data_IF_955951570371
#
_entry.id   IF_955951570371
#
_cell.length_a   1.000
_cell.length_b   1.000
_cell.length_c   1.000
_cell.angle_alpha   90.00
_cell.angle_beta   90.00
_cell.angle_gamma   90.00
#
_symmetry.space_group_name_H-M   'P 1'
#
loop_
_entity.id
_entity.type
_entity.pdbx_description
1 polymer ?
#
# COMPACT_ATOMS: atom_id res chain seq x y z
N UNK A 1 11.01 80.07 -25.48
CA UNK A 1 10.62 80.07 -26.97
C UNK A 1 10.63 78.48 -26.90
N UNK A 2 9.53 77.56 -27.47
CA UNK A 2 9.40 76.05 -27.56
C UNK A 2 10.24 76.39 -29.62
N UNK A 3 10.12 74.64 -29.55
CA UNK A 3 9.71 74.03 -30.16
C UNK A 3 10.97 72.60 -30.99
N UNK A 4 11.05 71.99 -30.95
CA UNK A 4 10.34 70.84 -31.46
C UNK A 4 11.53 70.21 -32.79
N UNK A 5 11.75 68.68 -33.27
CA UNK A 5 10.75 67.60 -33.28
C UNK A 5 11.96 66.18 -33.98
N UNK A 6 11.87 65.47 -32.98
CA UNK A 6 11.48 64.42 -34.38
C UNK A 6 11.59 62.58 -33.65
N UNK A 7 10.72 62.20 -34.27
CA UNK A 7 10.24 60.53 -33.93
C UNK A 7 11.28 59.64 -34.56
N UNK A 8 11.67 58.49 -34.67
CA UNK A 8 11.46 57.30 -33.87
C UNK A 8 12.37 56.43 -34.07
N UNK A 9 12.17 55.34 -32.93
CA UNK A 9 12.57 53.81 -33.56
C UNK A 9 11.83 52.99 -32.27
N UNK A 10 10.48 51.78 -32.51
CA UNK A 10 10.33 50.63 -31.73
C UNK A 10 10.74 49.64 -32.49
N UNK A 11 11.61 48.95 -31.75
CA UNK A 11 11.96 47.47 -32.23
C UNK A 11 12.78 47.16 -30.46
N UNK A 12 12.17 46.45 -29.98
CA UNK A 12 11.57 45.18 -29.73
C UNK A 12 12.37 44.03 -28.79
N UNK A 13 12.54 43.34 -28.17
CA UNK A 13 12.69 42.14 -27.71
C UNK A 13 11.87 41.85 -26.17
N UNK A 14 11.21 41.03 -25.65
CA UNK A 14 10.64 40.73 -24.57
C UNK A 14 11.78 40.45 -23.11
N UNK A 15 11.58 40.83 -22.39
CA UNK A 15 12.13 40.30 -20.91
C UNK A 15 11.29 38.69 -21.09
N UNK A 16 12.04 37.69 -21.37
CA UNK A 16 11.26 36.17 -21.03
C UNK A 16 11.25 36.45 -19.44
N UNK A 17 10.61 36.23 -18.83
CA UNK A 17 9.94 36.12 -17.32
C UNK A 17 10.17 34.38 -17.63
N UNK A 18 11.16 34.12 -17.10
CA UNK A 18 11.43 32.41 -16.26
C UNK A 18 10.39 32.53 -15.62
N UNK A 19 8.95 32.21 -15.75
CA UNK A 19 7.84 31.49 -15.16
C UNK A 19 8.33 30.62 -14.37
N UNK A 20 8.52 30.18 -13.07
CA UNK A 20 8.42 29.11 -12.16
C UNK A 20 7.98 27.49 -12.60
N UNK A 21 8.60 26.86 -13.29
CA UNK A 21 8.41 25.52 -13.53
C UNK A 21 8.69 24.91 -12.20
N UNK A 22 7.53 24.65 -11.32
CA UNK A 22 7.46 23.76 -10.22
C UNK A 22 6.88 22.27 -11.42
N UNK A 23 7.81 21.54 -11.40
CA UNK A 23 7.54 20.58 -12.60
C UNK A 23 8.74 19.40 -11.87
N UNK A 24 7.81 18.75 -10.87
CA UNK A 24 7.81 17.08 -11.01
C UNK A 24 9.27 16.78 -9.53
N UNK A 25 9.01 16.82 -8.37
CA UNK A 25 9.84 16.32 -7.37
C UNK A 25 9.57 14.88 -7.38
N UNK A 26 10.12 13.85 -8.50
CA UNK A 26 9.60 12.44 -7.79
C UNK A 26 9.77 12.38 -6.57
N UNK A 27 8.46 11.85 -5.76
CA UNK A 27 8.49 11.43 -4.32
C UNK A 27 9.46 10.56 -4.22
N UNK A 28 10.71 10.42 -3.94
CA UNK A 28 11.80 9.73 -3.00
C UNK A 28 10.92 8.63 -2.56
N UNK A 29 11.22 7.01 -2.81
CA UNK A 29 10.28 5.82 -2.19
C UNK A 29 10.59 5.50 -0.97
N UNK A 30 11.36 6.65 -0.29
CA UNK A 30 12.06 6.41 1.42
C UNK A 30 10.53 6.75 1.84
N UNK A 31 9.31 7.45 1.51
CA UNK A 31 8.26 8.03 2.20
C UNK A 31 6.84 6.81 2.43
N UNK A 32 7.35 5.52 1.52
CA UNK A 32 6.64 4.80 1.15
C UNK A 32 6.34 3.62 2.66
N UNK A 33 7.39 3.47 3.04
CA UNK A 33 8.51 2.43 3.95
C UNK A 33 8.59 3.59 5.20
N UNK A 34 7.50 4.12 5.99
CA UNK A 34 7.81 4.25 7.66
C UNK A 34 8.21 3.07 8.13
N UNK A 35 9.56 2.52 8.31
CA UNK A 35 10.23 1.45 8.88
C UNK A 35 10.40 2.03 10.39
N UNK A 36 9.93 0.90 10.94
CA UNK A 36 10.13 1.18 12.61
C UNK A 36 11.35 0.53 12.76
N UNK A 37 12.16 1.80 13.76
CA UNK A 37 13.90 1.70 13.82
C UNK A 37 14.11 0.14 15.25
N UNK A 38 13.34 0.14 15.97
CA UNK A 38 13.34 -0.89 16.74
C UNK A 38 12.07 -1.90 16.93
N UNK A 39 11.85 -2.89 15.66
CA UNK A 39 10.96 -3.77 15.82
C UNK A 39 11.22 -5.13 17.00
N UNK A 40 10.27 -5.26 17.99
CA UNK A 40 10.88 -6.26 18.80
C UNK A 40 11.04 -7.50 18.24
N UNK A 41 12.00 -8.72 18.41
CA UNK A 41 11.56 -9.89 17.77
C UNK A 41 10.84 -10.63 19.27
N UNK A 42 9.49 -11.26 18.49
CA UNK A 42 8.71 -11.90 19.29
C UNK A 42 8.47 -13.58 19.08
N UNK A 43 8.48 -13.92 19.67
CA UNK A 43 7.78 -15.51 19.47
C UNK A 43 6.45 -15.31 19.25
N UNK A 44 5.59 -16.72 17.83
CA UNK A 44 4.60 -16.35 17.67
C UNK A 44 3.10 -15.98 18.59
N UNK A 45 3.41 -16.58 19.82
CA UNK A 45 2.46 -16.48 20.84
C UNK A 45 2.69 -14.88 21.58
N UNK A 46 3.91 -14.61 21.57
CA UNK A 46 3.99 -12.83 22.03
C UNK A 46 2.61 -11.82 20.99
N UNK A 47 3.07 -12.19 19.83
CA UNK A 47 2.57 -11.73 18.38
C UNK A 47 1.13 -11.69 18.47
N UNK A 48 0.66 -13.23 18.53
CA UNK A 48 -0.73 -13.25 18.92
C UNK A 48 -1.41 -12.54 19.68
N UNK A 49 -0.54 -12.48 21.11
CA UNK A 49 -1.02 -12.48 22.72
C UNK A 49 -1.31 -10.65 22.07
N UNK A 50 -0.31 -9.92 21.49
CA UNK A 50 -0.18 -8.39 21.31
C UNK A 50 -1.43 -8.06 20.09
N UNK A 51 -1.47 -8.85 19.33
CA UNK A 51 -2.09 -9.20 18.02
C UNK A 51 -4.06 -8.80 18.32
N UNK A 52 -4.41 -9.68 19.41
CA UNK A 52 -5.40 -9.76 19.84
C UNK A 52 -6.15 -8.49 20.76
N UNK A 53 -5.14 -7.98 21.45
CA UNK A 53 -5.05 -6.92 21.97
C UNK A 53 -5.27 -5.56 21.04
N UNK A 54 -5.13 -5.78 20.01
CA UNK A 54 -5.13 -4.52 18.98
C UNK A 54 -6.02 -4.63 17.91
N UNK A 55 -6.52 -6.17 17.51
CA UNK A 55 -7.40 -6.26 16.32
C UNK A 55 -9.24 -5.24 16.59
N UNK A 56 -9.36 -5.54 17.72
CA UNK A 56 -10.93 -4.83 17.44
C UNK A 56 -10.73 -3.11 17.43
N UNK A 57 -9.16 -2.50 17.98
CA UNK A 57 -8.89 -1.30 17.19
C UNK A 57 -8.96 -1.21 15.74
N UNK A 58 -8.05 -1.97 15.32
CA UNK A 58 -7.78 -2.02 13.41
C UNK A 58 -8.62 -1.90 13.06
N UNK A 59 -9.70 -3.01 13.18
CA UNK A 59 -10.82 -3.23 12.83
C UNK A 59 -11.80 -2.09 12.81
N UNK A 60 -12.13 -1.11 14.11
CA UNK A 60 -12.68 -0.01 13.90
C UNK A 60 -12.08 1.23 13.20
N UNK A 61 -10.55 1.19 13.19
CA UNK A 61 -9.82 2.34 12.47
C UNK A 61 -10.14 1.89 11.08
N UNK A 62 -9.61 0.73 10.38
CA UNK A 62 -10.05 0.89 8.69
C UNK A 62 -11.14 0.95 8.40
N UNK A 63 -12.41 0.74 9.30
CA UNK A 63 -13.38 1.25 8.56
C UNK A 63 -13.87 2.65 8.83
N UNK A 64 -13.25 3.33 9.46
CA UNK A 64 -13.41 5.12 8.70
C UNK A 64 -13.05 5.36 7.14
N UNK A 65 -12.26 4.49 6.94
CA UNK A 65 -12.43 4.53 5.19
C UNK A 65 -13.37 4.10 4.23
N UNK A 66 -14.28 3.56 5.00
CA UNK A 66 -15.47 3.07 4.08
C UNK A 66 -15.26 2.42 2.69
N UNK A 67 -14.24 1.31 2.81
CA UNK A 67 -14.05 0.71 1.61
C UNK A 67 -15.05 -0.62 1.96
N UNK A 68 -15.73 -0.55 0.67
CA UNK A 68 -16.49 -1.80 1.07
C UNK A 68 -15.82 -3.18 0.92
N UNK A 69 -14.32 -3.10 -0.10
CA UNK A 69 -13.99 -4.51 -0.41
C UNK A 69 -13.04 -4.95 0.84
N UNK A 70 -12.88 -4.15 2.04
CA UNK A 70 -12.05 -4.46 3.49
C UNK A 70 -13.49 -4.73 4.41
N UNK A 71 -15.06 -4.31 4.15
CA UNK A 71 -15.41 -4.91 5.06
C UNK A 71 -15.90 -6.46 5.53
N UNK A 72 -15.15 -6.43 6.57
CA UNK A 72 -15.69 -7.44 7.49
C UNK A 72 -14.33 -8.52 7.34
N UNK A 73 -12.85 -7.98 6.73
CA UNK A 73 -11.72 -8.62 6.43
C UNK A 73 -11.69 -9.92 7.52
N UNK A 74 -11.65 -9.46 8.96
CA UNK A 74 -11.22 -10.02 9.96
C UNK A 74 -12.20 -11.46 10.05
N UNK A 75 -13.37 -11.53 9.10
CA UNK A 75 -14.21 -12.96 9.21
C UNK A 75 -13.67 -13.70 7.89
N UNK A 76 -12.51 -13.10 7.23
CA UNK A 76 -12.11 -14.18 5.61
C UNK A 76 -11.14 -15.06 6.52
N UNK A 77 -10.93 -16.24 5.56
CA UNK A 77 -9.58 -17.04 5.94
C UNK A 77 -7.86 -15.98 6.08
N UNK A 78 -7.66 -16.60 7.06
CA UNK A 78 -6.12 -16.23 7.49
C UNK A 78 -5.11 -17.42 7.55
N UNK A 79 -3.99 -16.76 6.74
CA UNK A 79 -3.37 -17.56 6.19
C UNK A 79 -2.20 -17.83 6.77
N UNK A 80 -1.96 -17.38 8.50
CA UNK A 80 -0.73 -17.31 8.84
C UNK A 80 -1.23 -17.32 10.16
N UNK A 81 -0.41 -18.84 11.13
CA UNK A 81 -1.27 -19.00 12.42
C UNK A 81 -0.36 -17.90 13.72
N UNK A 82 0.23 -17.23 12.95
CA UNK A 82 0.67 -16.11 14.17
C UNK A 82 1.00 -14.88 13.13
N UNK A 83 0.87 -13.59 13.64
CA UNK A 83 1.56 -12.40 12.84
C UNK A 83 3.14 -12.59 12.61
N UNK A 84 3.08 -12.02 11.31
CA UNK A 84 4.98 -12.13 11.22
C UNK A 84 5.77 -11.35 10.89
N UNK A 85 6.93 -10.97 11.25
CA UNK A 85 7.75 -9.59 10.54
C UNK A 85 7.90 -9.61 9.23
N UNK A 86 7.47 -8.54 8.13
CA UNK A 86 8.01 -8.08 6.99
C UNK A 86 8.09 -6.98 6.81
N UNK A 87 9.80 -7.11 6.22
CA UNK A 87 10.28 -6.36 6.15
C UNK A 87 10.16 -5.46 5.08
N UNK A 88 9.12 -5.89 4.01
CA UNK A 88 9.17 -5.20 3.32
C UNK A 88 7.55 -4.20 3.41
N UNK A 89 6.96 -3.98 4.40
CA UNK A 89 5.88 -3.84 4.88
C UNK A 89 6.45 -2.45 6.31
N UNK A 90 8.03 -2.23 6.45
CA UNK A 90 8.61 -1.63 7.25
C UNK A 90 8.60 -2.13 8.70
N UNK A 91 9.10 -3.60 8.62
CA UNK A 91 9.36 -4.30 9.88
C UNK A 91 8.32 -4.22 10.79
N UNK A 92 6.83 -4.11 10.65
CA UNK A 92 5.90 -4.53 11.32
C UNK A 92 5.68 -5.77 10.96
N UNK A 93 4.52 -6.20 12.15
CA UNK A 93 4.22 -7.70 12.39
C UNK A 93 2.71 -7.61 11.50
N UNK A 94 2.76 -8.56 10.60
CA UNK A 94 1.43 -7.93 9.10
C UNK A 94 0.37 -10.17 10.04
N UNK A 95 -0.81 -10.03 9.53
CA UNK A 95 -0.92 -11.13 9.20
C UNK A 95 -1.96 -11.13 7.91
N UNK A 96 -1.76 -12.25 6.82
CA UNK A 96 -2.86 -11.85 5.62
C UNK A 96 -3.84 -12.89 5.92
N UNK A 97 -4.70 -12.03 4.98
CA UNK A 97 -6.17 -12.22 4.96
C UNK A 97 -6.44 -12.39 3.90
N UNK A 98 -6.88 -13.25 3.08
CA UNK A 98 -7.25 -13.56 1.45
C UNK A 98 -9.53 -14.13 1.60
N UNK A 99 -10.24 -13.31 0.58
CA UNK A 99 -11.48 -13.04 0.77
C UNK A 99 -11.89 -14.69 -0.13
N UNK A 100 -13.33 -15.25 0.23
CA UNK A 100 -13.48 -16.15 -0.30
C UNK A 100 -13.44 -16.31 -1.29
N UNK A 101 -13.26 -15.10 -2.64
CA UNK A 101 -12.79 -15.32 -3.95
C UNK A 101 -11.20 -15.65 -4.70
N UNK A 102 -10.25 -15.40 -3.04
CA UNK A 102 -8.92 -15.46 -3.21
C UNK A 102 -8.89 -17.05 -2.86
N UNK A 103 -9.76 -18.08 -2.81
CA UNK A 103 -9.64 -19.42 -2.45
C UNK A 103 -8.53 -19.98 -3.14
N UNK A 104 -8.02 -19.77 -4.29
CA UNK A 104 -6.47 -20.28 -4.81
C UNK A 104 -5.41 -19.80 -4.32
N UNK A 105 -5.64 -18.42 -3.31
CA UNK A 105 -4.38 -17.69 -3.09
C UNK A 105 -3.07 -18.64 -2.56
N UNK A 106 -3.29 -19.45 -1.84
CA UNK A 106 -1.90 -19.96 -0.88
C UNK A 106 -1.44 -21.38 -1.96
N UNK A 107 -2.01 -21.69 -2.96
CA UNK A 107 -1.99 -22.78 -3.89
C UNK A 107 -1.66 -22.60 -5.61
N UNK A 108 -1.91 -21.69 -6.57
CA UNK A 108 -1.41 -20.88 -7.31
C UNK A 108 -0.56 -21.52 -7.68
N UNK A 109 -0.78 -22.83 -9.26
CA UNK A 109 0.54 -22.68 -10.13
C UNK A 109 1.08 -21.63 -10.72
N UNK A 110 2.27 -22.32 -11.16
CA UNK A 110 2.69 -21.10 -12.98
C UNK A 110 1.44 -20.74 -13.98
N UNK A 111 1.50 -19.79 -13.91
CA UNK A 111 0.49 -18.80 -15.15
C UNK A 111 -1.02 -19.13 -14.35
N UNK A 112 -1.40 -19.36 -13.04
CA UNK A 112 -2.65 -19.13 -12.78
C UNK A 112 -2.75 -17.92 -12.21
N UNK A 113 -3.93 -17.56 -12.42
CA UNK A 113 -4.80 -15.95 -11.85
C UNK A 113 -5.98 -16.23 -10.95
N UNK A 114 -5.55 -15.41 -9.88
CA UNK A 114 -6.76 -14.84 -8.87
C UNK A 114 -8.12 -14.86 -10.02
N UNK A 115 -9.32 -15.41 -9.58
CA UNK A 115 -10.70 -14.29 -9.95
C UNK A 115 -10.50 -13.00 -9.81
N UNK A 116 -11.17 -12.43 -10.76
CA UNK A 116 -11.78 -10.98 -10.39
C UNK A 116 -12.47 -10.86 -9.08
N UNK A 117 -12.31 -9.70 -8.25
CA UNK A 117 -12.94 -9.98 -7.03
C UNK A 117 -12.18 -10.26 -5.68
N UNK A 118 -10.81 -10.80 -6.39
CA UNK A 118 -10.21 -11.27 -5.30
C UNK A 118 -9.49 -10.37 -4.52
N UNK A 119 -10.09 -10.21 -3.14
CA UNK A 119 -9.35 -9.38 -2.06
C UNK A 119 -8.25 -9.76 -1.37
N UNK A 120 -6.94 -9.41 -1.35
CA UNK A 120 -6.01 -9.97 -0.17
C UNK A 120 -5.55 -8.82 0.72
N UNK A 121 -6.20 -9.41 2.21
CA UNK A 121 -5.58 -8.03 2.84
C UNK A 121 -4.62 -8.20 4.03
N UNK A 122 -3.92 -7.04 3.71
CA UNK A 122 -2.59 -7.21 5.13
C UNK A 122 -2.67 -6.22 6.38
N UNK A 123 -3.59 -6.75 7.43
CA UNK A 123 -3.24 -6.05 8.52
C UNK A 123 -1.92 -6.02 9.69
N UNK A 124 -1.39 -4.73 10.13
CA UNK A 124 -0.21 -4.93 10.48
C UNK A 124 -0.26 -3.90 11.88
N UNK A 125 0.90 -4.21 12.79
CA UNK A 125 1.11 -3.75 13.90
C UNK A 125 2.20 -3.34 14.41
N UNK A 126 2.90 -2.50 14.91
CA UNK A 126 3.94 -2.57 15.61
C UNK A 126 3.93 -2.74 16.66
N UNK A 127 5.14 -3.39 17.42
CA UNK A 127 5.41 -4.06 18.58
C UNK A 127 7.00 -3.38 18.29
N UNK A 128 7.68 -2.43 19.71
CA UNK A 128 8.68 -1.89 19.71
C UNK A 128 9.75 -2.39 20.62
N UNK A 129 11.02 -2.59 20.75
CA UNK A 129 11.87 -3.60 22.01
C UNK A 129 11.92 -3.05 22.79
N UNK A 130 11.31 -1.64 23.38
CA UNK A 130 10.27 -0.93 24.85
C UNK A 130 9.23 -1.63 24.88
N UNK A 131 8.64 -1.96 24.76
CA UNK A 131 6.98 -2.66 24.22
C UNK A 131 5.91 -2.32 23.98
N UNK A 132 6.30 -1.50 23.59
CA UNK A 132 5.35 -0.10 23.04
C UNK A 132 4.27 -0.89 21.80
N UNK A 133 2.95 -1.11 21.85
CA UNK A 133 1.86 -1.76 21.19
C UNK A 133 0.98 -1.00 20.06
N UNK A 134 1.50 -0.88 18.88
CA UNK A 134 0.78 0.18 18.17
C UNK A 134 -0.14 -0.39 16.45
N UNK A 135 -1.85 -0.40 17.00
CA UNK A 135 -1.82 -0.84 15.15
C UNK A 135 -1.26 0.39 14.08
N UNK A 136 -0.62 -0.78 12.88
CA UNK A 136 -0.17 -0.70 11.87
C UNK A 136 -0.99 -0.06 10.39
N UNK A 137 -0.29 0.54 9.57
CA UNK A 137 -1.12 0.49 8.21
C UNK A 137 -1.83 -0.73 7.77
N UNK A 138 -3.31 -1.03 6.81
CA UNK A 138 -3.78 -1.81 6.41
C UNK A 138 -2.95 -2.11 4.82
N UNK A 139 -3.02 -2.94 3.96
CA UNK A 139 -2.23 -3.12 2.85
C UNK A 139 -3.46 -3.91 2.05
N UNK A 140 -3.89 -3.66 1.33
CA UNK A 140 -4.79 -4.29 0.21
C UNK A 140 -4.74 -4.06 -0.80
N UNK A 141 -4.68 -5.62 -1.66
CA UNK A 141 -4.90 -6.12 -3.16
C UNK A 141 -6.14 -6.63 -3.67
N UNK A 142 -6.53 -5.55 -4.86
CA UNK A 142 -7.95 -6.07 -5.57
C UNK A 142 -7.76 -6.93 -7.17
N UNK A 143 -8.26 -7.53 -7.13
CA UNK A 143 -8.08 -8.46 -8.91
C UNK A 143 -8.91 -7.87 -9.60
N UNK A 144 -8.59 -6.99 -10.50
CA UNK A 144 -9.78 -6.15 -11.31
C UNK A 144 -10.05 -7.33 -12.74
N UNK A 145 -11.19 -6.66 -12.79
CA UNK A 145 -11.71 -7.10 -14.54
C UNK A 145 -10.30 -6.90 -15.68
N UNK A 146 -10.23 -8.20 -16.67
CA UNK A 146 -9.00 -7.97 -17.15
C UNK A 146 -9.01 -6.78 -18.29
N UNK A 147 -7.99 -6.09 -18.60
CA UNK A 147 -7.55 -5.22 -19.07
C UNK A 147 -8.45 -3.29 -18.00
N UNK A 148 -8.70 -3.92 -17.23
CA UNK A 148 -9.23 -2.70 -16.30
C UNK A 148 -8.17 -1.81 -15.85
N UNK A 149 -6.92 -2.44 -15.37
CA UNK A 149 -5.48 -1.82 -14.83
C UNK A 149 -4.64 -2.37 -15.77
N UNK A 150 -3.70 -2.18 -16.72
CA UNK A 150 -2.80 -3.13 -17.69
C UNK A 150 -1.51 -2.71 -17.17
N UNK A 151 -1.32 -1.07 -16.76
CA UNK A 151 0.27 -0.99 -15.99
C UNK A 151 0.38 -1.78 -14.92
N UNK A 152 -0.59 -2.08 -14.09
CA UNK A 152 -0.55 -3.07 -12.87
C UNK A 152 -0.59 -4.67 -13.02
N UNK A 153 -0.77 -5.20 -14.28
CA UNK A 153 -1.63 -5.86 -14.40
C UNK A 153 -3.00 -6.88 -14.20
N UNK A 154 -3.90 -5.51 -14.19
CA UNK A 154 -4.64 -5.34 -13.27
C UNK A 154 -5.08 -6.16 -11.64
N UNK A 155 -3.91 -5.33 -11.10
CA UNK A 155 -3.99 -5.50 -9.37
C UNK A 155 -4.48 -3.69 -9.20
N UNK A 156 -5.03 -3.90 -8.23
CA UNK A 156 -5.48 -2.15 -7.53
C UNK A 156 -4.79 -2.43 -6.52
N UNK A 157 -3.82 -1.63 -5.87
CA UNK A 157 -3.08 -1.05 -4.64
C UNK A 157 -3.79 -0.45 -3.60
N UNK A 158 -4.18 -0.46 -2.78
CA UNK A 158 -4.65 0.50 -1.55
C UNK A 158 -4.07 0.60 -0.13
N UNK A 159 -3.43 1.53 0.46
CA UNK A 159 -2.92 1.72 1.62
C UNK A 159 -4.00 2.52 2.75
N UNK A 160 -4.44 1.74 4.10
CA UNK A 160 -5.14 2.63 4.93
C UNK A 160 -4.42 2.79 6.16
N UNK A 161 -4.30 3.79 6.43
CA UNK A 161 -3.29 4.31 8.32
C UNK A 161 -4.45 3.82 8.76
N UNK A 162 -3.88 3.82 10.46
CA UNK A 162 -4.35 2.89 11.46
C UNK A 162 -5.68 3.98 12.10
N UNK A 163 -5.76 5.45 11.58
CA UNK A 163 -6.93 6.25 12.00
C UNK A 163 -7.99 6.34 10.70
N UNK A 164 -7.69 5.31 9.27
CA UNK A 164 -8.71 4.94 9.00
C UNK A 164 -8.68 6.11 7.82
N UNK A 165 -7.64 6.65 7.45
CA UNK A 165 -7.39 7.70 6.19
C UNK A 165 -6.79 6.92 4.95
N UNK A 166 -6.88 6.93 3.98
CA UNK A 166 -6.77 6.48 2.63
C UNK A 166 -4.71 6.81 2.41
N UNK A 167 -3.87 6.53 2.39
CA UNK A 167 -2.51 6.84 1.94
C UNK A 167 -2.50 6.90 1.04
N UNK A 168 -3.20 6.18 0.06
CA UNK A 168 -3.00 5.94 -1.43
C UNK A 168 -4.03 5.14 -2.46
N UNK A 169 -4.35 5.16 -3.19
CA UNK A 169 -5.04 4.07 -4.31
C UNK A 169 -4.60 4.03 -5.73
N UNK A 170 -4.43 2.72 -5.99
CA UNK A 170 -4.07 3.44 -7.63
C UNK A 170 -4.48 3.51 -8.85
N UNK A 171 -6.11 3.31 -8.11
CA UNK A 171 -7.07 4.22 -9.04
C UNK A 171 -8.00 4.79 -8.46
N UNK A 172 -7.10 5.86 -7.73
CA UNK A 172 -7.87 6.99 -7.48
C UNK A 172 -6.94 7.94 -6.18
N UNK A 173 -6.97 8.55 -5.45
CA UNK A 173 -6.18 9.52 -5.11
C UNK A 173 -4.67 8.94 -4.60
N UNK A 174 -4.08 9.78 -4.76
CA UNK A 174 -2.35 9.54 -4.75
C UNK A 174 -1.72 8.42 -5.25
N UNK A 175 -2.35 7.65 -6.21
CA UNK A 175 -1.74 6.57 -7.12
C UNK A 175 -0.38 6.37 -7.02
N UNK A 176 0.58 7.57 -6.97
CA UNK A 176 1.66 7.36 -7.30
C UNK A 176 2.62 7.02 -5.71
N UNK A 177 1.92 7.06 -4.87
CA UNK A 177 2.35 7.44 -3.69
C UNK A 177 2.23 5.46 -2.84
N UNK A 178 1.45 4.71 -3.87
CA UNK A 178 1.25 3.28 -3.96
C UNK A 178 1.91 2.53 -5.01
N UNK A 179 2.56 3.35 -5.93
CA UNK A 179 2.53 2.55 -7.72
C UNK A 179 3.79 1.49 -6.58
N UNK A 180 4.45 1.97 -5.76
CA UNK A 180 5.86 0.99 -5.49
C UNK A 180 5.10 -0.29 -4.71
N UNK A 181 4.19 -0.56 -4.64
CA UNK A 181 3.07 -2.12 -3.94
C UNK A 181 3.43 -3.00 -5.58
N UNK A 182 3.18 -2.42 -6.54
CA UNK A 182 3.14 -3.33 -7.82
C UNK A 182 4.33 -3.28 -8.35
N UNK A 183 5.48 -2.64 -8.02
CA UNK A 183 7.02 -2.57 -8.70
C UNK A 183 7.61 -4.04 -7.95
N UNK A 184 7.36 -3.76 -6.39
CA UNK A 184 7.55 -5.21 -5.79
C UNK A 184 6.78 -6.10 -5.56
N UNK A 185 5.81 -6.43 -6.55
CA UNK A 185 4.71 -7.42 -6.63
C UNK A 185 5.54 -7.67 -7.93
N UNK A 186 5.77 -7.10 -8.84
CA UNK A 186 6.34 -8.06 -9.96
C UNK A 186 7.80 -8.98 -9.93
N UNK A 187 8.04 -9.03 -8.86
CA UNK A 187 9.17 -10.20 -8.62
C UNK A 187 8.76 -11.96 -8.76
N UNK A 188 6.98 -11.25 -8.40
CA UNK A 188 6.19 -12.81 -8.31
C UNK A 188 4.98 -12.52 -9.27
N UNK A 189 5.58 -12.02 -10.78
CA UNK A 189 4.78 -12.04 -11.44
C UNK A 189 4.43 -13.35 -12.28
N UNK A 190 5.09 -14.43 -12.01
CA UNK A 190 4.47 -15.68 -12.16
C UNK A 190 3.45 -16.30 -11.82
N UNK A 191 3.52 -16.04 -10.61
CA UNK A 191 2.40 -16.52 -9.31
C UNK A 191 1.21 -15.33 -8.98
N UNK A 192 1.27 -14.49 -10.30
CA UNK A 192 0.03 -13.59 -10.40
C UNK A 192 0.02 -12.44 -9.61
N UNK A 193 1.06 -12.02 -9.25
CA UNK A 193 1.93 -10.98 -8.49
C UNK A 193 1.70 -11.48 -6.65
N UNK A 194 1.50 -12.47 -5.98
CA UNK A 194 1.14 -12.24 -4.88
C UNK A 194 2.43 -13.25 -4.60
N UNK A 195 2.24 -12.54 -3.14
CA UNK A 195 3.51 -13.31 -2.09
C UNK A 195 2.61 -14.41 -1.01
N UNK A 196 3.18 -15.59 -1.14
CA UNK A 196 2.67 -16.34 -0.05
C UNK A 196 3.51 -15.99 1.52
N UNK A 197 2.68 -16.36 2.49
CA UNK A 197 2.82 -16.40 3.72
C UNK A 197 4.23 -17.30 3.82
N UNK A 198 5.17 -16.56 4.71
CA UNK A 198 6.44 -17.47 4.81
C UNK A 198 6.03 -18.81 5.30
N UNK A 199 6.55 -20.06 5.15
CA UNK A 199 6.35 -21.36 5.22
C UNK A 199 6.30 -21.63 6.47
N UNK A 200 7.24 -21.18 7.46
CA UNK A 200 7.07 -21.31 8.66
C UNK A 200 5.86 -20.83 9.58
N UNK A 201 4.91 -19.78 9.01
CA UNK A 201 3.80 -19.13 9.45
C UNK A 201 2.44 -19.58 8.36
N UNK A 202 2.71 -20.50 7.57
CA UNK A 202 1.69 -20.66 6.62
C UNK A 202 0.68 -21.90 7.67
N UNK A 203 -0.68 -21.34 8.05
CA UNK A 203 -1.82 -22.46 8.45
C UNK A 203 -1.85 -23.63 7.58
N UNK A 204 -1.30 -24.90 7.88
CA UNK A 204 -1.61 -26.17 7.61
C UNK A 204 -3.55 -26.30 7.19
N UNK A 205 -3.74 -26.43 6.52
CA UNK A 205 -5.15 -27.26 6.01
C UNK A 205 -4.71 -28.63 6.73
#
# INVERSE_FOLDING_TARGET
MNASTFSIIRFGAAALAIVSGSGLAFADGQDAHIAIENPAELSKQEALEHYRSLNRRMARGYAVAQLDLILNYQSWPLFNDAPYISATHGQRYVNSYANRMAHNYATLQEGEKLPMGSVLAKDSMTVTDEGHVHPGAMFVMEKLAEDASPDTADWRYIMVLPDGSVFGDTMGDRAGAVAYCHVCHEQVADRDYTFYVPEEYRTRD
#
